data_IF_947403725306
#
_entry.id   IF_947403725306
#
_cell.length_a   1.000
_cell.length_b   1.000
_cell.length_c   1.000
_cell.angle_alpha   90.00
_cell.angle_beta   90.00
_cell.angle_gamma   90.00
#
_symmetry.space_group_name_H-M   'P 1'
#
loop_
_entity.id
_entity.type
_entity.pdbx_description
1 polymer ?
#
# COMPACT_ATOMS: atom_id res chain seq x y z
N UNK A 1 32.57 18.61 10.82
CA UNK A 1 32.08 17.50 10.29
C UNK A 1 30.53 17.50 10.19
N UNK A 2 29.55 17.71 9.18
CA UNK A 2 28.78 18.03 9.03
C UNK A 2 27.96 17.02 8.72
N UNK A 3 27.15 16.29 9.57
CA UNK A 3 25.74 15.40 9.66
C UNK A 3 25.18 16.00 9.11
N UNK A 4 24.77 15.90 7.82
CA UNK A 4 23.38 16.26 7.38
C UNK A 4 22.68 14.98 6.98
N UNK A 5 22.10 14.32 7.67
CA UNK A 5 21.36 13.17 7.48
C UNK A 5 20.77 13.12 6.04
N UNK A 6 20.88 12.45 5.15
CA UNK A 6 20.31 11.83 4.07
C UNK A 6 18.44 12.19 4.33
N UNK A 7 17.94 13.24 3.99
CA UNK A 7 16.71 13.42 4.27
C UNK A 7 16.13 12.56 2.90
N UNK A 8 15.64 11.62 3.19
CA UNK A 8 14.82 10.29 2.11
C UNK A 8 14.06 11.64 1.00
N UNK A 9 14.18 11.36 -0.23
CA UNK A 9 13.73 12.24 -1.24
C UNK A 9 12.41 12.30 -1.39
N UNK A 10 11.70 11.58 -0.79
CA UNK A 10 10.34 11.67 -0.26
C UNK A 10 10.25 12.83 0.25
N UNK A 11 10.86 13.86 1.00
CA UNK A 11 10.66 15.40 1.91
C UNK A 11 10.36 16.22 0.57
N UNK A 12 10.86 16.65 -0.69
CA UNK A 12 10.61 17.33 -1.38
C UNK A 12 10.18 16.60 -3.27
N UNK A 13 9.21 16.08 -2.71
CA UNK A 13 8.34 15.88 -4.05
C UNK A 13 7.52 16.98 -4.87
N UNK A 14 8.46 17.69 -5.96
CA UNK A 14 7.60 18.02 -6.62
C UNK A 14 6.74 17.67 -7.42
N UNK A 15 5.59 18.23 -8.40
CA UNK A 15 4.73 17.65 -8.47
C UNK A 15 4.62 16.87 -9.69
N UNK A 16 5.96 16.43 -10.62
CA UNK A 16 5.99 15.82 -11.65
C UNK A 16 6.88 15.00 -10.60
N UNK A 17 7.44 15.08 -9.42
CA UNK A 17 8.15 13.62 -9.24
C UNK A 17 6.77 12.96 -8.58
N UNK A 18 5.64 13.06 -8.16
CA UNK A 18 4.64 12.50 -7.48
C UNK A 18 4.26 11.43 -8.46
N UNK A 19 3.97 12.15 -9.67
CA UNK A 19 2.86 11.50 -11.00
C UNK A 19 3.99 10.14 -11.42
N UNK A 20 5.47 10.57 -11.54
CA UNK A 20 6.55 9.62 -11.92
C UNK A 20 6.54 8.36 -10.86
N UNK A 21 6.28 8.79 -9.46
CA UNK A 21 6.10 8.08 -8.69
C UNK A 21 4.68 7.05 -8.67
N UNK A 22 3.44 7.73 -8.82
CA UNK A 22 2.28 7.08 -8.54
C UNK A 22 2.49 6.13 -10.35
N UNK A 23 2.54 6.26 -11.33
CA UNK A 23 2.99 5.76 -12.36
C UNK A 23 3.93 4.59 -12.26
N UNK A 24 5.00 4.46 -11.53
CA UNK A 24 5.54 3.32 -11.22
C UNK A 24 5.15 2.85 -10.18
N UNK A 25 4.38 2.97 -9.58
CA UNK A 25 4.13 2.25 -8.08
C UNK A 25 2.79 1.48 -9.02
N UNK A 26 1.94 1.68 -10.05
CA UNK A 26 1.15 1.43 -10.78
C UNK A 26 1.55 0.16 -11.87
N UNK A 27 2.23 0.12 -12.26
CA UNK A 27 3.13 -0.43 -13.13
C UNK A 27 3.81 -1.92 -12.04
N UNK A 28 4.07 -1.51 -11.00
CA UNK A 28 4.94 -2.30 -10.57
C UNK A 28 3.75 -3.46 -9.59
N UNK A 29 2.39 -2.75 -9.42
CA UNK A 29 0.97 -3.42 -8.94
C UNK A 29 0.74 -4.38 -10.45
N UNK A 30 0.64 -4.15 -11.50
CA UNK A 30 0.43 -4.57 -12.42
C UNK A 30 0.94 -6.01 -12.91
N UNK A 31 2.14 -5.78 -12.61
CA UNK A 31 3.25 -7.03 -12.78
C UNK A 31 3.13 -7.83 -11.47
N UNK A 32 3.02 -7.21 -10.34
CA UNK A 32 2.98 -8.11 -9.21
C UNK A 32 3.97 -8.00 -8.42
N UNK A 33 4.77 -7.07 -9.07
CA UNK A 33 6.11 -6.76 -8.09
C UNK A 33 5.82 -6.44 -6.87
N UNK A 34 6.69 -6.85 -6.03
CA UNK A 34 6.82 -6.18 -4.58
C UNK A 34 5.43 -6.38 -3.95
N UNK A 35 3.95 -6.88 -4.19
CA UNK A 35 3.17 -6.85 -3.93
C UNK A 35 3.16 -8.01 -2.35
N UNK A 36 2.63 -7.04 -1.54
CA UNK A 36 2.81 -8.12 -0.43
C UNK A 36 1.43 -8.49 0.50
N UNK A 37 0.25 -8.04 -0.48
CA UNK A 37 -1.10 -8.31 -0.14
C UNK A 37 -1.81 -8.64 -1.16
N UNK A 38 -2.85 -8.98 -1.09
CA UNK A 38 -4.02 -9.73 -1.76
C UNK A 38 -5.07 -9.16 -1.75
N UNK A 39 -6.38 -8.69 -1.83
CA UNK A 39 -7.47 -8.31 -1.42
C UNK A 39 -8.56 -8.98 -2.18
N UNK A 40 -8.73 -9.95 -1.77
CA UNK A 40 -9.92 -10.94 -2.26
C UNK A 40 -11.51 -10.23 -1.91
N UNK A 41 -11.89 -9.87 -2.97
CA UNK A 41 -13.94 -9.62 -2.77
C UNK A 41 -14.77 -10.33 -3.78
N UNK A 42 -15.11 -11.70 -3.16
CA UNK A 42 -15.92 -12.86 -3.89
C UNK A 42 -14.82 -13.16 -4.90
N UNK A 43 -14.60 -14.04 -6.02
CA UNK A 43 -14.06 -14.42 -6.60
C UNK A 43 -12.81 -13.80 -7.10
N UNK A 44 -12.96 -12.69 -7.05
CA UNK A 44 -11.99 -10.89 -7.31
C UNK A 44 -10.37 -11.24 -6.51
N UNK A 45 -9.54 -11.39 -7.26
CA UNK A 45 -8.15 -11.54 -5.97
C UNK A 45 -7.44 -10.35 -6.92
N UNK A 46 -7.64 -8.72 -6.02
CA UNK A 46 -6.52 -7.66 -6.73
C UNK A 46 -5.04 -7.43 -5.75
N UNK A 47 -4.11 -7.67 -6.41
CA UNK A 47 -2.70 -7.53 -5.81
C UNK A 47 -2.26 -5.94 -5.04
N UNK A 48 -1.92 -5.48 -4.81
CA UNK A 48 -1.70 -4.12 -3.52
C UNK A 48 -0.35 -4.51 -3.09
N UNK A 49 -0.03 -3.19 -2.53
CA UNK A 49 0.99 -2.86 -1.65
C UNK A 49 0.77 -2.49 -0.36
N UNK A 50 0.84 -3.00 0.67
CA UNK A 50 0.45 -2.43 2.17
C UNK A 50 0.72 -0.98 2.25
N UNK A 51 2.11 -0.71 2.04
CA UNK A 51 2.77 0.48 1.84
C UNK A 51 1.69 1.66 1.39
N UNK A 52 1.20 1.24 0.12
CA UNK A 52 0.49 2.46 -0.43
C UNK A 52 -0.89 2.32 0.12
N UNK A 53 -1.47 1.57 0.54
CA UNK A 53 -2.82 1.39 0.78
C UNK A 53 -2.98 2.11 1.79
N UNK A 54 -1.83 2.12 3.09
CA UNK A 54 -1.58 2.44 4.21
C UNK A 54 -1.35 3.97 4.38
N UNK A 55 -1.09 4.77 3.12
CA UNK A 55 -0.42 5.86 3.22
C UNK A 55 -1.71 6.39 2.49
N UNK A 56 -2.91 5.76 1.88
CA UNK A 56 -4.25 6.78 1.72
C UNK A 56 -5.52 6.15 2.41
N UNK A 57 -5.43 5.41 3.47
CA UNK A 57 -6.46 4.82 3.89
C UNK A 57 -6.26 4.65 5.47
N UNK A 58 -6.65 5.17 6.58
CA UNK A 58 -6.64 5.23 7.74
C UNK A 58 -6.92 3.38 8.52
N UNK A 59 -7.47 2.75 7.52
CA UNK A 59 -8.16 1.34 7.92
C UNK A 59 -7.21 0.76 7.84
N UNK A 60 -6.54 0.78 6.97
CA UNK A 60 -5.57 -0.08 6.32
C UNK A 60 -3.91 0.53 6.86
N UNK A 61 -4.17 1.22 7.23
CA UNK A 61 -2.61 1.88 8.21
C UNK A 61 -3.19 0.76 9.19
N UNK A 62 -3.80 1.51 9.97
CA UNK A 62 -4.85 0.32 11.58
C UNK A 62 -4.14 -1.33 11.63
N UNK A 63 -4.95 -1.39 10.46
CA UNK A 63 -4.76 -3.07 9.71
C UNK A 63 -3.14 -4.00 9.94
N UNK A 64 -2.47 -2.71 9.03
CA UNK A 64 -0.80 -3.45 8.33
C UNK A 64 0.04 -2.83 9.71
N UNK A 65 -0.21 -1.77 10.46
CA UNK A 65 0.64 -1.33 11.18
C UNK A 65 0.12 -1.62 12.61
N UNK A 66 -1.16 -1.91 13.34
CA UNK A 66 -1.41 -2.52 14.30
C UNK A 66 -0.70 -4.05 14.71
N UNK A 67 -1.06 -4.78 15.91
CA UNK A 67 -0.49 -6.02 16.92
C UNK A 67 -1.05 -6.84 16.53
N UNK A 68 -2.27 -6.72 15.94
CA UNK A 68 -2.94 -7.78 14.95
C UNK A 68 -2.63 -9.15 14.00
N UNK A 69 -3.01 -10.03 14.23
CA UNK A 69 -2.64 -11.40 13.38
C UNK A 69 -2.71 -10.85 11.94
N UNK A 70 -3.54 -10.40 11.59
CA UNK A 70 -3.90 -9.64 9.83
C UNK A 70 -2.37 -8.80 9.48
N UNK A 71 -1.73 -8.24 10.51
CA UNK A 71 -0.01 -7.76 9.93
C UNK A 71 0.60 -8.79 9.07
N UNK A 72 0.66 -10.10 9.21
CA UNK A 72 1.22 -11.18 8.95
C UNK A 72 0.75 -11.75 7.66
N UNK A 73 -0.42 -11.45 7.50
CA UNK A 73 -1.44 -12.18 6.54
C UNK A 73 -1.39 -11.48 4.84
N UNK A 74 -0.87 -12.20 3.84
CA UNK A 74 -1.07 -12.10 3.11
C UNK A 74 -1.80 -11.95 2.00
N UNK A 75 -3.09 -12.38 2.74
CA UNK A 75 -4.43 -12.11 1.20
C UNK A 75 -5.00 -11.55 2.88
N UNK A 76 -6.25 -10.79 2.43
CA UNK A 76 -7.44 -10.39 3.01
C UNK A 76 -8.79 -10.39 2.67
N UNK A 77 -10.25 -10.80 2.64
CA UNK A 77 -11.19 -11.08 2.39
C UNK A 77 -12.12 -10.11 2.88
N UNK A 78 -12.53 -9.19 1.62
CA UNK A 78 -14.24 -8.07 1.93
C UNK A 78 -15.21 -8.95 1.92
N UNK A 79 -16.17 -9.84 2.86
CA UNK A 79 -17.21 -10.09 2.49
C UNK A 79 -18.57 -8.50 2.62
N UNK A 80 -18.74 -8.66 1.39
CA UNK A 80 -19.58 -7.75 1.13
C UNK A 80 -21.02 -7.96 1.93
N UNK A 81 -21.18 -6.75 2.99
CA UNK A 81 -22.43 -7.04 3.57
C UNK A 81 -23.35 -6.89 2.78
N UNK A 82 -24.40 -7.47 2.96
CA UNK A 82 -25.70 -7.65 2.11
C UNK A 82 -26.57 -6.95 3.16
N UNK A 83 -26.96 -5.09 3.17
CA UNK A 83 -27.99 -4.41 3.68
C UNK A 83 -29.15 -5.57 3.78
N UNK A 84 -29.42 -6.45 4.53
CA UNK A 84 -31.19 -6.62 4.55
C UNK A 84 -31.74 -6.25 5.32
#
# INVERSE_FOLDING_TARGET
MDHTSPTYMLANLTHLHSEQLLQGLNLLRQHHELCDIILRVGDVKIHAHKVVLASVSPYFKAMFTGNLSEKENSEVEFQCIDET
#
